data_IF_847538736474
#
_entry.id   IF_847538736474
#
_cell.length_a   1.000
_cell.length_b   1.000
_cell.length_c   1.000
_cell.angle_alpha   90.00
_cell.angle_beta   90.00
_cell.angle_gamma   90.00
#
_symmetry.space_group_name_H-M   'P 1'
#
loop_
_entity.id
_entity.type
_entity.pdbx_description
1 polymer ?
#
# COMPACT_ATOMS: atom_id res chain seq x y z
N UNK A 1 15.26 12.93 5.96
CA UNK A 1 15.32 14.07 5.86
C UNK A 1 14.06 14.12 4.23
N UNK A 2 12.39 14.41 4.90
CA UNK A 2 11.51 14.92 3.87
C UNK A 2 12.12 16.72 3.17
N UNK A 3 11.95 16.70 2.23
CA UNK A 3 12.00 17.38 1.54
C UNK A 3 11.06 18.06 0.79
N UNK A 4 10.64 19.27 1.03
CA UNK A 4 9.15 20.38 0.49
C UNK A 4 9.47 20.26 -0.70
N UNK A 5 9.18 20.36 -2.37
CA UNK A 5 9.09 21.05 -3.05
C UNK A 5 9.33 22.70 -2.74
N UNK A 6 9.80 24.14 -3.10
CA UNK A 6 9.54 25.48 -3.02
C UNK A 6 8.36 25.79 -3.47
N UNK A 7 7.16 25.85 -2.41
CA UNK A 7 5.85 26.49 -2.69
C UNK A 7 5.12 25.21 -2.37
N UNK A 8 5.20 23.76 -1.89
CA UNK A 8 4.16 23.00 -2.40
C UNK A 8 3.74 23.28 -0.53
N UNK A 9 2.16 22.97 -0.44
CA UNK A 9 1.65 22.90 0.61
C UNK A 9 2.79 21.59 1.68
N UNK A 10 2.95 22.34 3.09
CA UNK A 10 3.35 21.35 3.79
C UNK A 10 2.55 20.39 4.39
N UNK A 11 3.25 19.10 4.56
CA UNK A 11 2.82 17.32 4.70
C UNK A 11 3.74 17.10 5.75
N UNK A 12 2.96 16.39 6.49
CA UNK A 12 3.72 15.66 7.68
C UNK A 12 3.66 14.39 6.59
N UNK A 13 5.17 13.75 6.95
CA UNK A 13 5.41 12.52 6.31
C UNK A 13 5.81 11.53 7.59
N UNK A 14 5.51 9.74 7.44
CA UNK A 14 6.08 9.14 7.64
C UNK A 14 6.32 7.73 7.46
N UNK A 15 7.35 6.92 7.40
CA UNK A 15 7.96 6.04 6.73
C UNK A 15 7.71 5.07 7.83
N UNK A 16 7.16 4.00 7.10
CA UNK A 16 6.87 2.46 7.69
C UNK A 16 7.57 1.27 7.03
N UNK A 17 7.96 0.37 8.14
CA UNK A 17 8.04 -1.18 7.64
C UNK A 17 7.06 -1.85 7.68
N UNK A 18 6.23 -2.50 6.32
CA UNK A 18 5.51 -3.56 6.05
C UNK A 18 5.90 -4.56 7.12
N UNK A 19 5.12 -5.61 6.80
CA UNK A 19 5.42 -7.37 7.15
C UNK A 19 5.79 -8.19 5.94
N UNK A 20 6.40 -9.21 6.06
CA UNK A 20 6.93 -9.95 5.46
C UNK A 20 5.83 -11.50 5.29
N UNK A 21 5.07 -11.61 6.48
CA UNK A 21 4.01 -12.75 6.58
C UNK A 21 2.91 -12.44 6.89
N UNK A 22 2.43 -11.52 7.64
CA UNK A 22 1.58 -10.97 8.47
C UNK A 22 0.90 -9.51 7.92
N UNK A 23 -0.61 -9.65 7.51
CA UNK A 23 -1.19 -8.49 7.46
C UNK A 23 -0.47 -6.96 7.68
N UNK A 24 -0.43 -5.90 6.98
CA UNK A 24 0.15 -4.49 7.58
C UNK A 24 -0.89 -3.90 7.72
N UNK A 25 -1.16 -3.34 9.28
CA UNK A 25 -2.00 -2.03 9.61
C UNK A 25 -0.90 -1.09 9.80
N UNK A 26 -1.25 -0.06 9.53
CA UNK A 26 -0.87 1.51 9.58
C UNK A 26 -1.98 2.28 10.28
N UNK A 27 -1.07 2.50 11.76
CA UNK A 27 -2.45 3.96 12.28
C UNK A 27 -2.30 5.23 12.03
N UNK A 28 -2.70 5.97 11.33
CA UNK A 28 -2.31 7.55 11.26
C UNK A 28 -3.40 8.46 12.20
N UNK A 29 -2.83 9.20 13.03
CA UNK A 29 -3.48 10.08 14.12
C UNK A 29 -3.85 11.23 12.75
N UNK A 30 -4.77 11.96 13.20
CA UNK A 30 -5.77 13.24 13.02
C UNK A 30 -6.50 13.03 11.78
N UNK A 31 -6.24 12.18 10.63
CA UNK A 31 -6.82 11.14 9.83
C UNK A 31 -6.93 12.60 8.54
N UNK A 32 -7.85 12.27 7.87
CA UNK A 32 -8.15 13.40 6.51
C UNK A 32 -8.09 12.92 4.97
N UNK A 33 -7.34 13.73 4.23
CA UNK A 33 -6.60 13.43 2.85
C UNK A 33 -5.22 12.86 3.37
N UNK A 34 -5.24 11.83 2.93
CA UNK A 34 -3.98 11.26 3.13
C UNK A 34 -3.03 10.56 1.60
N UNK A 35 -1.91 11.07 1.33
CA UNK A 35 -1.49 10.08 0.28
C UNK A 35 -0.23 8.85 0.71
N UNK A 36 -0.52 8.04 -0.17
CA UNK A 36 0.35 6.66 0.05
C UNK A 36 1.03 6.43 -0.99
N UNK A 37 2.04 5.74 -0.61
CA UNK A 37 3.32 5.12 -1.16
C UNK A 37 3.89 4.13 -0.80
N UNK A 38 3.46 2.78 -1.82
CA UNK A 38 3.92 1.72 -0.85
C UNK A 38 4.21 0.38 -1.95
N UNK A 39 5.46 -0.02 -1.44
CA UNK A 39 6.29 -1.23 -2.27
C UNK A 39 5.80 -2.64 -1.58
N UNK A 40 5.46 -3.96 -2.54
CA UNK A 40 4.95 -4.59 -2.69
C UNK A 40 5.84 -5.82 -3.26
N UNK A 41 6.28 -6.79 -2.46
CA UNK A 41 6.94 -7.82 -3.39
C UNK A 41 6.78 -8.88 -3.31
N UNK A 42 6.39 -9.95 -4.36
CA UNK A 42 6.07 -11.36 -4.72
C UNK A 42 4.35 -11.48 -4.82
N UNK A 43 3.74 -10.28 -4.89
CA UNK A 43 2.64 -10.07 -5.29
C UNK A 43 1.97 -10.79 -6.82
N UNK A 44 0.84 -11.19 -6.95
CA UNK A 44 0.37 -11.91 -8.72
C UNK A 44 -1.25 -11.01 -8.51
N UNK A 45 -1.65 -10.59 -9.69
CA UNK A 45 -2.74 -10.25 -10.01
C UNK A 45 -3.63 -11.24 -10.53
N UNK A 46 -2.96 -12.53 -10.41
CA UNK A 46 -4.05 -14.02 -10.66
C UNK A 46 -4.60 -14.11 -9.46
N UNK A 47 -3.81 -14.06 -8.21
CA UNK A 47 -4.76 -14.66 -7.20
C UNK A 47 -5.61 -13.45 -6.33
N UNK A 48 -6.12 -13.94 -6.02
CA UNK A 48 -7.34 -12.98 -6.00
C UNK A 48 -7.60 -12.84 -4.37
N UNK A 49 -8.05 -11.47 -3.50
CA UNK A 49 -8.52 -11.86 -2.35
C UNK A 49 -7.68 -10.70 -1.57
N UNK A 50 -6.83 -10.13 -2.27
CA UNK A 50 -5.60 -8.96 -1.64
C UNK A 50 -6.38 -8.33 -2.17
N UNK A 51 -5.95 -7.30 -0.71
CA UNK A 51 -6.99 -5.65 -0.60
C UNK A 51 -6.33 -4.81 -0.14
N UNK A 52 -5.84 -3.40 -0.44
CA UNK A 52 -5.64 -2.22 0.02
C UNK A 52 -6.64 -1.29 0.60
N UNK A 53 -6.68 -0.96 1.70
CA UNK A 53 -8.02 0.41 2.39
C UNK A 53 -7.40 1.67 3.58
N UNK A 54 -7.70 2.21 3.46
CA UNK A 54 -7.39 3.25 4.31
C UNK A 54 -9.02 4.08 4.97
N UNK A 55 -8.76 3.70 6.23
CA UNK A 55 -10.67 3.91 7.10
C UNK A 55 -11.09 3.08 6.53
N UNK A 56 -12.66 3.67 5.84
CA UNK A 56 -13.71 3.15 4.85
C UNK A 56 -13.59 2.63 3.45
N UNK A 57 -12.67 3.28 3.14
CA UNK A 57 -12.33 3.39 1.63
C UNK A 57 -11.04 2.48 1.00
N UNK A 58 -11.95 1.74 0.17
CA UNK A 58 -11.64 0.85 -0.44
C UNK A 58 -10.65 0.99 -1.76
N UNK A 59 -9.24 1.15 -1.72
CA UNK A 59 -8.35 1.54 -2.62
C UNK A 59 -8.28 0.83 -3.63
N UNK A 60 -8.11 -0.30 -3.71
CA UNK A 60 -8.46 -1.88 -4.72
C UNK A 60 -7.45 -2.76 -4.24
N UNK A 61 -6.83 -4.03 -4.97
CA UNK A 61 -5.68 -4.92 -4.95
C UNK A 61 -4.34 -4.26 -4.15
N UNK A 62 -4.02 -5.19 -3.39
CA UNK A 62 -2.85 -4.40 -2.82
C UNK A 62 -1.13 -5.51 -4.25
N UNK A 63 -1.95 -6.47 -4.55
CA UNK A 63 -0.79 -7.29 -5.76
C UNK A 63 -1.35 -6.84 -7.13
N UNK A 64 -0.43 -6.41 -7.81
CA UNK A 64 -0.98 -5.89 -9.27
C UNK A 64 -0.17 -6.43 -10.46
N UNK A 65 1.38 -6.89 -9.85
CA UNK A 65 2.08 -7.68 -10.74
C UNK A 65 1.06 -8.73 -12.08
N UNK A 66 1.67 -8.31 -13.20
CA UNK A 66 1.65 -9.32 -13.84
C UNK A 66 2.70 -9.30 -14.98
N UNK A 67 2.75 -10.82 -15.61
CA UNK A 67 4.16 -11.02 -16.85
C UNK A 67 3.53 -11.69 -18.06
N UNK A 68 3.68 -10.96 -18.81
CA UNK A 68 3.12 -11.88 -20.27
C UNK A 68 4.26 -12.93 -20.57
N UNK A 69 3.53 -14.33 -20.54
CA UNK A 69 3.73 -15.44 -21.25
C UNK A 69 4.82 -15.96 -19.86
N UNK A 70 4.75 -16.04 -18.46
CA UNK A 70 4.50 -16.63 -17.05
C UNK A 70 3.54 -18.00 -17.27
N UNK A 71 3.95 -19.12 -17.19
CA UNK A 71 2.86 -20.04 -17.28
C UNK A 71 2.16 -19.91 -15.82
N UNK A 72 1.16 -18.79 -15.64
CA UNK A 72 0.84 -19.20 -14.78
C UNK A 72 -0.33 -20.56 -14.38
N UNK A 73 0.28 -21.05 -13.30
CA UNK A 73 -0.35 -22.35 -12.82
C UNK A 73 -0.66 -22.18 -11.44
N UNK A 74 -1.47 -23.37 -10.52
CA UNK A 74 -1.73 -23.28 -9.31
C UNK A 74 -0.56 -23.16 -8.45
N UNK A 75 0.57 -23.37 -9.37
CA UNK A 75 1.50 -23.81 -8.26
C UNK A 75 3.23 -22.61 -8.63
N UNK A 76 2.50 -22.13 -10.05
CA UNK A 76 3.73 -21.04 -10.62
C UNK A 76 2.78 -19.41 -10.75
N UNK A 77 3.50 -18.90 -10.24
CA UNK A 77 3.11 -17.57 -10.25
C UNK A 77 4.54 -16.39 -10.84
N UNK A 78 3.76 -15.36 -12.12
CA UNK A 78 4.57 -14.35 -12.41
C UNK A 78 4.90 -13.34 -10.77
N UNK A 79 6.34 -13.23 -9.95
CA UNK A 79 6.60 -12.36 -9.11
C UNK A 79 6.83 -11.23 -9.56
N UNK A 80 6.52 -9.52 -8.88
CA UNK A 80 7.21 -8.73 -9.41
C UNK A 80 7.10 -7.74 -8.22
N UNK A 81 7.40 -6.69 -8.85
CA UNK A 81 7.73 -5.61 -7.36
C UNK A 81 6.96 -4.65 -8.22
N UNK A 82 5.80 -4.59 -6.89
CA UNK A 82 4.78 -3.57 -7.13
C UNK A 82 4.85 -1.80 -6.62
N UNK A 83 5.08 -1.13 -7.34
CA UNK A 83 5.27 0.59 -6.67
C UNK A 83 3.63 0.86 -6.38
N UNK A 84 3.28 1.46 -5.17
CA UNK A 84 1.45 1.84 -5.76
C UNK A 84 1.49 3.08 -5.26
N UNK A 85 1.06 3.94 -5.53
CA UNK A 85 0.25 5.42 -5.26
C UNK A 85 -1.24 5.19 -5.12
N UNK A 86 -1.90 6.12 -4.02
CA UNK A 86 -3.05 6.56 -3.60
C UNK A 86 -3.03 7.70 -2.85
N UNK A 87 -4.59 8.01 -3.27
CA UNK A 87 -4.86 9.32 -1.84
C UNK A 87 -6.19 8.46 -2.06
N UNK A 88 -6.45 8.87 -0.48
CA UNK A 88 -7.30 8.19 0.25
C UNK A 88 -8.20 9.40 1.63
N UNK A 89 -9.24 9.59 1.90
CA UNK A 89 -9.75 10.33 2.76
C UNK A 89 -10.36 9.52 3.93
N UNK A 90 -9.64 9.62 4.96
CA UNK A 90 -9.47 8.79 6.10
C UNK A 90 -10.32 9.54 7.43
N UNK A 91 -11.17 8.82 7.86
CA UNK A 91 -11.89 9.73 9.21
C UNK A 91 -10.85 10.25 10.17
N UNK A 92 -11.16 10.81 11.48
CA UNK A 92 -10.16 10.75 12.40
C UNK A 92 -9.16 9.86 13.02
N UNK A 93 -9.56 8.74 13.05
CA UNK A 93 -8.62 7.67 13.40
C UNK A 93 -8.98 7.11 12.02
N UNK A 94 -7.63 6.76 11.63
CA UNK A 94 -7.51 5.67 10.09
C UNK A 94 -6.64 5.14 10.41
N UNK A 95 -7.35 3.80 10.11
CA UNK A 95 -5.91 2.56 9.62
C UNK A 95 -5.49 2.00 7.92
N UNK A 96 -4.44 2.57 7.88
CA UNK A 96 -4.11 1.73 6.40
C UNK A 96 -4.15 -0.10 6.62
N UNK A 97 -5.02 -0.36 5.67
CA UNK A 97 -4.47 -1.70 5.65
C UNK A 97 -4.52 -2.21 4.44
N UNK A 98 -3.43 -3.34 4.84
CA UNK A 98 -3.01 -4.33 3.25
C UNK A 98 -3.32 -5.45 4.09
N UNK A 99 -4.15 -6.04 3.56
CA UNK A 99 -4.43 -7.43 3.56
C UNK A 99 -4.18 -8.34 2.33
N UNK A 100 -3.99 -9.43 2.66
CA UNK A 100 -3.67 -10.40 2.11
C UNK A 100 -4.95 -11.40 1.72
N UNK A 101 -5.16 -11.91 0.56
CA UNK A 101 -5.86 -12.94 0.01
C UNK A 101 -5.05 -14.74 0.52
N UNK A 102 -4.72 -15.49 -0.93
CA UNK A 102 -3.44 -16.15 -1.17
C UNK A 102 -2.30 -15.97 -1.73
N UNK A 103 -2.09 -14.80 -1.88
CA UNK A 103 -0.87 -14.63 -2.26
C UNK A 103 -0.27 -13.99 -1.24
N UNK A 104 1.58 -14.89 -1.03
CA UNK A 104 2.48 -14.45 0.22
C UNK A 104 2.95 -13.62 -0.11
N UNK A 105 2.66 -12.09 -0.42
CA UNK A 105 3.34 -10.96 -0.66
C UNK A 105 4.11 -10.03 0.44
N UNK A 106 5.18 -9.51 0.12
CA UNK A 106 5.57 -9.05 1.48
C UNK A 106 5.37 -7.19 1.01
N UNK A 107 4.75 -6.62 2.22
CA UNK A 107 5.32 -5.08 2.72
C UNK A 107 5.97 -4.66 2.72
N UNK A 108 7.41 -3.75 2.13
CA UNK A 108 8.26 -3.60 2.41
C UNK A 108 8.31 -2.15 2.87
N UNK A 109 8.17 -1.08 2.10
CA UNK A 109 8.18 0.11 2.32
C UNK A 109 6.71 0.87 2.13
N UNK A 110 6.10 1.56 3.14
CA UNK A 110 4.99 2.23 3.32
C UNK A 110 5.15 3.74 3.46
N UNK A 111 5.27 5.01 2.67
CA UNK A 111 5.25 6.42 3.22
C UNK A 111 3.95 6.55 3.31
N UNK A 112 3.52 7.48 4.17
CA UNK A 112 2.22 8.20 4.14
C UNK A 112 2.61 10.05 4.88
N UNK A 113 1.68 10.53 3.85
CA UNK A 113 1.88 11.94 3.71
C UNK A 113 0.35 12.71 3.84
N UNK A 114 0.43 13.06 5.12
CA UNK A 114 -0.89 14.08 5.57
C UNK A 114 -0.98 15.72 5.42
N UNK A 115 -1.94 16.54 4.99
CA UNK A 115 -1.40 17.61 5.21
C UNK A 115 -1.33 18.05 6.54
N UNK A 116 -0.30 19.13 7.15
CA UNK A 116 -0.07 19.21 8.54
C UNK A 116 -1.50 20.26 9.08
N UNK A 117 -2.05 19.58 10.00
CA UNK A 117 -3.03 20.70 11.08
C UNK A 117 -2.23 21.94 11.48
#
# INVERSE_FOLDING_TARGET
VVYAEPGADAKEVAVYDGADAADTEIEIENGGEVDIAATLWGGSANRRGDSVSAGDQHLGQAASCYANGAVDNPNWYAFGVDVQVYTAHTGQAGVIRFERGDDPFIVGVVAVAQPHV
#
